data_IF_864974831720
#
_entry.id   IF_864974831720
#
_cell.length_a   1.000
_cell.length_b   1.000
_cell.length_c   1.000
_cell.angle_alpha   90.00
_cell.angle_beta   90.00
_cell.angle_gamma   90.00
#
_symmetry.space_group_name_H-M   'P 1'
#
loop_
_entity.id
_entity.type
_entity.pdbx_description
1 polymer ?
#
# COMPACT_ATOMS: atom_id res chain seq x y z
N UNK A 1 -13.41 -26.01 -1.12
CA UNK A 1 -13.81 -24.81 -1.03
C UNK A 1 -12.09 -23.73 -1.87
N UNK A 2 -12.39 -23.70 -2.93
CA UNK A 2 -11.15 -22.93 -3.53
C UNK A 2 -10.69 -22.10 -3.45
N UNK A 3 -9.27 -21.74 -3.65
CA UNK A 3 -8.93 -20.31 -3.37
C UNK A 3 -9.18 -19.40 -4.16
N UNK A 4 -9.37 -18.30 -3.44
CA UNK A 4 -9.32 -16.96 -4.30
C UNK A 4 -8.24 -16.15 -4.14
N UNK A 5 -8.01 -15.92 -5.35
CA UNK A 5 -6.73 -14.45 -5.21
C UNK A 5 -7.55 -13.14 -6.00
N UNK A 6 -7.12 -12.49 -5.11
CA UNK A 6 -7.59 -11.18 -5.14
C UNK A 6 -6.19 -10.12 -5.83
N UNK A 7 -6.73 -9.61 -7.31
CA UNK A 7 -5.11 -8.50 -7.54
C UNK A 7 -5.06 -7.22 -7.53
N UNK A 8 -3.83 -6.72 -7.28
CA UNK A 8 -4.47 -5.06 -7.68
C UNK A 8 -4.73 -4.39 -9.19
N UNK A 9 -5.43 -3.35 -8.37
CA UNK A 9 -5.83 -3.07 -10.05
C UNK A 9 -5.04 -2.08 -10.78
N UNK A 10 -4.53 -2.69 -12.00
CA UNK A 10 -3.64 -3.00 -13.18
C UNK A 10 -4.05 -1.10 -13.48
N UNK A 11 -4.85 -0.58 -13.88
CA UNK A 11 -5.25 0.65 -14.10
C UNK A 11 -4.71 1.84 -13.25
N UNK A 12 -4.87 1.23 -11.71
CA UNK A 12 -4.20 2.57 -10.88
C UNK A 12 -2.91 2.43 -10.67
N UNK A 13 -2.45 1.55 -11.20
CA UNK A 13 -0.88 1.03 -11.21
C UNK A 13 0.01 2.02 -12.09
N UNK A 14 -0.97 1.75 -13.53
CA UNK A 14 -0.11 2.34 -14.80
C UNK A 14 -0.46 4.30 -14.21
N UNK A 15 -1.49 4.46 -13.57
CA UNK A 15 -2.14 5.77 -13.68
C UNK A 15 -0.89 6.78 -12.71
N UNK A 16 -0.63 5.90 -11.58
CA UNK A 16 0.59 6.26 -11.09
C UNK A 16 1.95 6.61 -11.07
N UNK A 17 2.47 5.75 -11.97
CA UNK A 17 3.63 5.60 -12.77
C UNK A 17 3.27 6.84 -13.79
N UNK A 18 2.45 7.26 -15.15
CA UNK A 18 2.19 8.10 -16.00
C UNK A 18 2.46 9.24 -15.01
N UNK A 19 1.85 9.95 -13.94
CA UNK A 19 1.85 10.89 -12.93
C UNK A 19 3.47 11.17 -12.56
N UNK A 20 3.97 9.67 -12.39
CA UNK A 20 5.62 10.32 -11.63
C UNK A 20 6.37 10.41 -13.01
N UNK A 21 6.26 9.91 -13.66
CA UNK A 21 6.89 10.29 -15.31
C UNK A 21 6.55 11.81 -15.40
N UNK A 22 5.31 12.57 -15.30
CA UNK A 22 5.30 13.77 -15.67
C UNK A 22 5.89 14.40 -14.72
N UNK A 23 5.75 14.27 -13.21
CA UNK A 23 6.25 15.27 -12.54
C UNK A 23 8.11 14.68 -13.10
N UNK A 24 8.60 13.97 -13.48
CA UNK A 24 9.66 13.86 -13.65
C UNK A 24 10.19 14.73 -14.93
N UNK A 25 9.31 14.93 -15.57
CA UNK A 25 9.40 15.94 -17.19
C UNK A 25 9.25 17.28 -16.25
N UNK A 26 8.31 17.62 -15.61
CA UNK A 26 8.58 19.28 -15.45
C UNK A 26 9.93 19.37 -13.83
N UNK A 27 10.27 18.26 -13.54
CA UNK A 27 11.32 18.88 -12.71
C UNK A 27 12.29 19.05 -13.81
N UNK A 28 12.83 17.89 -14.60
CA UNK A 28 14.02 18.64 -16.05
C UNK A 28 13.47 19.99 -16.54
N UNK A 29 12.30 20.03 -17.21
CA UNK A 29 12.06 21.19 -17.65
C UNK A 29 12.71 22.58 -16.66
N UNK A 30 12.03 22.22 -15.24
CA UNK A 30 12.40 23.22 -14.59
C UNK A 30 14.17 23.41 -14.38
N UNK A 31 14.78 22.58 -14.50
CA UNK A 31 16.55 22.43 -14.31
C UNK A 31 16.37 23.20 -15.70
N UNK A 32 16.16 23.10 -16.93
CA UNK A 32 16.86 23.09 -18.06
C UNK A 32 16.24 24.70 -18.60
N UNK A 33 15.26 25.47 -18.19
CA UNK A 33 14.88 26.42 -18.31
C UNK A 33 14.78 27.61 -17.04
N UNK A 34 15.79 26.98 -15.82
CA UNK A 34 15.91 28.12 -14.58
C UNK A 34 15.78 29.58 -14.91
N UNK A 35 17.06 29.76 -15.35
CA UNK A 35 17.45 31.11 -15.90
C UNK A 35 16.55 32.18 -16.74
N UNK A 36 15.51 31.41 -17.40
CA UNK A 36 14.34 32.16 -18.09
C UNK A 36 12.68 31.47 -17.20
N UNK A 37 12.85 31.16 -16.46
CA UNK A 37 12.04 31.51 -15.58
C UNK A 37 12.32 32.02 -14.57
N UNK A 38 13.30 32.18 -13.62
CA UNK A 38 13.74 33.31 -13.07
C UNK A 38 13.57 34.75 -13.11
N UNK A 39 13.24 34.82 -14.63
CA UNK A 39 12.93 36.23 -15.31
C UNK A 39 11.61 36.34 -15.18
N UNK A 40 10.82 35.52 -15.55
CA UNK A 40 9.44 35.97 -15.82
C UNK A 40 8.29 35.28 -14.64
N UNK A 41 8.80 34.41 -13.95
CA UNK A 41 8.23 33.99 -13.00
C UNK A 41 8.11 34.06 -11.41
N UNK A 42 7.17 33.76 -11.02
CA UNK A 42 7.06 34.40 -9.37
C UNK A 42 8.49 34.20 -8.24
N UNK A 43 9.26 33.15 -8.74
CA UNK A 43 10.52 32.88 -8.30
C UNK A 43 11.71 33.54 -8.91
N UNK A 44 12.20 34.53 -8.35
CA UNK A 44 13.09 35.07 -9.07
C UNK A 44 14.18 35.11 -8.90
N UNK A 45 14.80 33.52 -8.29
CA UNK A 45 16.50 33.30 -8.13
C UNK A 45 16.37 31.62 -9.00
N UNK A 46 17.09 32.08 -9.56
CA UNK A 46 17.13 30.80 -10.62
C UNK A 46 17.74 29.26 -10.06
N UNK A 47 18.75 29.69 -8.51
CA UNK A 47 19.34 28.18 -7.60
C UNK A 47 17.84 28.23 -6.93
N UNK A 48 17.18 28.94 -6.69
CA UNK A 48 15.28 28.09 -5.94
C UNK A 48 14.98 27.51 -6.91
N UNK A 49 15.12 27.11 -8.18
CA UNK A 49 14.11 26.83 -9.28
C UNK A 49 15.13 25.41 -9.54
N UNK A 50 16.32 25.74 -9.67
CA UNK A 50 16.92 24.32 -9.69
C UNK A 50 16.83 23.51 -8.61
N UNK A 51 16.69 23.73 -7.54
CA UNK A 51 16.73 23.14 -6.54
C UNK A 51 15.54 22.29 -6.40
N UNK A 52 14.18 22.97 -6.53
CA UNK A 52 13.32 22.41 -6.72
C UNK A 52 12.96 21.75 -7.97
N UNK A 53 13.37 21.79 -9.13
CA UNK A 53 13.73 20.64 -9.83
C UNK A 53 14.00 19.73 -10.15
N UNK A 54 15.65 19.90 -9.50
CA UNK A 54 16.50 18.09 -8.05
C UNK A 54 16.25 18.08 -7.90
N UNK A 55 15.47 18.32 -6.81
CA UNK A 55 14.53 17.49 -6.07
C UNK A 55 13.23 16.53 -6.29
N UNK A 56 12.51 17.89 -7.46
CA UNK A 56 11.30 16.74 -7.74
C UNK A 56 11.71 15.52 -8.68
N UNK A 57 13.09 15.65 -9.41
CA UNK A 57 13.09 14.41 -10.23
C UNK A 57 14.01 13.09 -9.23
N UNK A 58 14.92 14.13 -8.08
CA UNK A 58 15.25 13.30 -6.65
C UNK A 58 13.91 12.13 -6.58
N UNK A 59 13.07 12.99 -5.95
CA UNK A 59 11.87 11.88 -5.02
C UNK A 59 11.16 11.40 -6.14
N UNK A 60 11.07 11.94 -7.17
CA UNK A 60 9.64 10.99 -8.03
C UNK A 60 10.57 9.63 -8.76
N UNK A 61 11.55 10.12 -9.46
CA UNK A 61 12.61 9.65 -9.50
C UNK A 61 13.16 8.01 -8.41
N UNK A 62 12.97 8.17 -7.59
CA UNK A 62 13.05 7.22 -6.25
C UNK A 62 11.72 6.58 -6.09
N UNK A 63 10.99 7.22 -6.43
CA UNK A 63 9.80 6.50 -6.06
C UNK A 63 9.40 5.80 -7.27
N UNK A 64 9.34 6.15 -8.40
CA UNK A 64 9.71 5.07 -9.89
C UNK A 64 10.18 3.57 -9.30
N UNK A 65 11.59 4.28 -9.04
CA UNK A 65 12.61 2.66 -9.19
C UNK A 65 11.55 1.80 -8.10
N UNK A 66 10.99 2.23 -6.87
CA UNK A 66 10.34 1.58 -6.05
C UNK A 66 9.77 0.68 -6.32
N UNK A 67 8.87 1.44 -7.43
CA UNK A 67 7.20 1.14 -7.36
C UNK A 67 7.31 -0.14 -8.73
N UNK A 68 8.65 -0.47 -9.14
CA UNK A 68 8.91 -1.42 -10.12
C UNK A 68 8.70 -2.53 -9.25
N UNK A 69 9.01 -3.01 -8.32
CA UNK A 69 8.73 -4.14 -7.21
C UNK A 69 7.20 -4.24 -7.03
N UNK A 70 6.57 -3.57 -7.08
CA UNK A 70 5.17 -3.47 -7.04
C UNK A 70 4.47 -3.90 -8.35
N UNK A 71 4.96 -3.61 -9.72
CA UNK A 71 4.60 -3.35 -10.94
C UNK A 71 4.33 -5.26 -11.29
N UNK A 72 5.29 -5.63 -10.95
CA UNK A 72 5.36 -7.69 -10.77
C UNK A 72 4.59 -8.05 -9.75
N UNK A 73 4.13 -7.49 -8.98
CA UNK A 73 3.15 -8.31 -7.68
C UNK A 73 1.52 -8.34 -8.94
N UNK A 74 1.33 -9.57 -9.13
CA UNK A 74 -0.10 -9.27 -9.88
C UNK A 74 -1.07 -9.53 -8.52
N UNK A 75 -1.16 -10.08 -7.67
CA UNK A 75 -1.53 -10.80 -6.31
C UNK A 75 -1.87 -10.19 -5.06
N UNK A 76 -2.80 -9.85 -4.68
CA UNK A 76 -2.81 -8.55 -3.49
C UNK A 76 -3.27 -9.49 -2.11
N UNK A 77 -4.38 -10.45 -2.52
CA UNK A 77 -4.78 -11.11 -1.06
C UNK A 77 -4.56 -12.44 -1.86
N UNK A 78 -4.37 -13.57 -0.93
CA UNK A 78 -4.79 -14.70 -1.55
C UNK A 78 -6.13 -15.38 -0.20
N UNK A 79 -6.69 -15.94 -0.24
CA UNK A 79 -7.51 -16.61 0.40
C UNK A 79 -7.81 -18.18 0.57
N UNK A 80 -8.08 -18.61 1.31
CA UNK A 80 -7.93 -20.00 1.61
C UNK A 80 -9.08 -20.21 2.67
N UNK A 81 -9.00 -22.09 2.94
CA UNK A 81 -9.89 -22.41 3.99
C UNK A 81 -9.69 -22.64 5.16
N UNK A 82 -8.31 -22.54 5.43
CA UNK A 82 -7.94 -22.13 6.56
C UNK A 82 -7.29 -21.11 7.00
N UNK A 83 -7.54 -19.90 6.00
CA UNK A 83 -6.67 -18.71 6.46
C UNK A 83 -6.67 -17.50 4.96
N UNK A 84 -6.05 -16.38 5.45
CA UNK A 84 -5.62 -15.54 4.08
C UNK A 84 -4.21 -15.19 4.46
N UNK A 85 -3.46 -14.80 3.39
CA UNK A 85 -2.53 -13.79 3.32
C UNK A 85 -2.45 -12.84 2.44
N UNK A 86 -2.07 -11.55 3.64
CA UNK A 86 -2.07 -10.42 3.05
C UNK A 86 -1.07 -10.01 2.21
N UNK A 87 -0.61 -9.85 0.49
CA UNK A 87 0.06 -9.26 -0.03
C UNK A 87 -0.07 -7.43 -0.53
N UNK A 88 -0.79 -6.97 0.02
CA UNK A 88 -0.86 -5.95 -0.20
C UNK A 88 0.23 -4.63 0.15
N UNK A 89 0.58 -4.88 1.04
CA UNK A 89 1.55 -3.76 1.55
C UNK A 89 3.01 -4.19 0.94
N UNK A 90 3.75 -3.49 0.61
CA UNK A 90 5.26 -3.77 0.04
C UNK A 90 6.28 -3.48 1.72
N UNK A 91 7.05 -4.64 2.02
CA UNK A 91 8.39 -4.90 3.01
C UNK A 91 7.06 -4.91 4.27
N UNK A 92 6.31 -4.94 4.75
CA UNK A 92 5.18 -5.02 5.44
C UNK A 92 4.43 -6.34 5.56
N UNK A 93 4.09 -6.97 4.61
CA UNK A 93 3.32 -8.16 4.34
C UNK A 93 2.97 -8.94 5.92
N UNK A 94 1.91 -9.21 5.87
CA UNK A 94 1.32 -9.66 6.97
C UNK A 94 1.94 -11.31 7.01
N UNK A 95 1.66 -11.74 6.05
CA UNK A 95 1.79 -12.79 6.02
C UNK A 95 0.68 -13.80 5.94
N UNK A 96 0.86 -14.81 5.90
CA UNK A 96 -0.37 -15.80 6.45
C UNK A 96 -0.84 -15.77 7.44
N UNK A 97 -2.03 -15.80 7.79
CA UNK A 97 -3.30 -15.15 8.79
C UNK A 97 -3.86 -16.41 8.91
N UNK A 98 -4.56 -16.96 10.22
CA UNK A 98 -5.03 -17.99 10.34
C UNK A 98 -6.62 -17.63 10.75
N UNK A 99 -7.67 -18.09 10.71
CA UNK A 99 -9.08 -17.76 10.56
C UNK A 99 -9.37 -17.71 12.08
N UNK A 100 -8.95 -18.85 12.64
CA UNK A 100 -8.48 -18.93 14.71
C UNK A 100 -8.03 -17.72 14.95
N UNK A 101 -7.21 -17.14 14.34
CA UNK A 101 -6.26 -16.16 14.65
C UNK A 101 -6.80 -14.57 14.98
N UNK A 102 -8.02 -14.37 14.05
CA UNK A 102 -9.17 -13.88 13.76
C UNK A 102 -10.19 -13.24 15.09
N UNK A 103 -10.04 -12.05 15.72
CA UNK A 103 -11.39 -11.67 16.58
C UNK A 103 -12.07 -10.83 15.60
N UNK A 104 -11.72 -10.23 14.44
CA UNK A 104 -13.31 -9.89 13.78
C UNK A 104 -12.49 -8.94 12.50
N UNK A 105 -13.59 -8.85 11.84
CA UNK A 105 -12.97 -8.13 10.45
C UNK A 105 -13.96 -6.87 10.32
N UNK A 106 -13.68 -5.75 9.57
CA UNK A 106 -14.22 -4.21 9.92
C UNK A 106 -13.86 -3.32 8.72
N UNK A 107 -14.40 -3.16 8.11
CA UNK A 107 -14.52 -1.77 7.06
C UNK A 107 -14.74 -0.09 8.18
N UNK A 108 -13.49 0.24 7.82
CA UNK A 108 -12.84 2.12 8.75
C UNK A 108 -12.49 2.69 7.50
N UNK A 109 -12.81 4.31 7.71
CA UNK A 109 -11.84 4.90 7.18
C UNK A 109 -11.03 5.45 7.82
N UNK A 110 -9.48 5.76 7.50
CA UNK A 110 -8.53 6.09 7.84
C UNK A 110 -8.03 7.24 7.17
N UNK A 111 -7.54 8.32 7.62
CA UNK A 111 -7.69 9.36 6.45
C UNK A 111 -7.83 9.92 5.42
N UNK A 112 -9.28 9.57 4.87
CA UNK A 112 -10.16 9.56 3.90
C UNK A 112 -10.11 8.46 2.77
N UNK A 113 -9.37 7.26 3.61
CA UNK A 113 -8.76 6.03 2.49
C UNK A 113 -9.65 4.79 3.49
N UNK A 114 -10.51 4.31 2.72
CA UNK A 114 -11.66 2.90 2.92
C UNK A 114 -10.20 1.47 3.33
N UNK A 115 -10.79 1.20 4.22
CA UNK A 115 -9.71 0.02 4.51
C UNK A 115 -9.96 -1.26 4.99
N UNK A 116 -9.70 -1.87 4.94
CA UNK A 116 -10.26 -3.35 5.69
C UNK A 116 -9.36 -3.42 6.77
N UNK A 117 -9.74 -3.46 8.12
CA UNK A 117 -9.18 -3.81 9.60
C UNK A 117 -9.58 -4.89 9.77
N UNK A 118 -8.79 -6.41 10.08
CA UNK A 118 -8.88 -7.36 10.28
C UNK A 118 -8.09 -7.48 12.13
N UNK A 119 -8.91 -7.29 12.21
CA UNK A 119 -8.42 -7.91 14.15
C UNK A 119 -8.64 -8.92 14.84
N UNK A 120 -7.17 -8.83 15.16
CA UNK A 120 -6.16 -10.36 15.51
C UNK A 120 -6.24 -10.22 17.58
N UNK A 121 -6.94 -12.11 17.70
CA UNK A 121 -6.59 -12.48 19.21
C UNK A 121 -5.46 -11.73 20.06
N UNK A 122 -4.36 -12.65 19.13
CA UNK A 122 -3.09 -11.87 20.00
C UNK A 122 -2.05 -10.80 18.54
N UNK A 123 -2.21 -9.99 18.62
CA UNK A 123 -1.56 -9.08 17.98
C UNK A 123 -0.26 -9.14 18.02
N UNK A 124 0.63 -9.31 19.47
CA UNK A 124 1.85 -9.30 19.97
C UNK A 124 2.40 -10.38 19.52
N UNK A 125 2.10 -11.49 19.71
CA UNK A 125 2.35 -13.09 19.05
C UNK A 125 2.88 -12.82 17.44
N UNK A 126 1.50 -12.17 17.37
CA UNK A 126 1.68 -12.38 15.46
C UNK A 126 2.84 -11.31 14.73
N UNK A 127 2.94 -10.21 15.31
CA UNK A 127 4.34 -9.22 15.48
C UNK A 127 5.45 -9.72 15.54
N UNK A 128 5.56 -10.49 16.82
CA UNK A 128 7.07 -11.06 17.27
C UNK A 128 7.64 -12.23 16.55
N UNK A 129 6.18 -13.13 15.82
CA UNK A 129 6.93 -14.65 15.09
C UNK A 129 7.35 -13.97 13.67
N UNK A 130 7.16 -12.78 12.92
CA UNK A 130 7.80 -12.32 12.15
C UNK A 130 9.09 -12.41 12.20
N UNK A 131 9.65 -13.04 11.02
CA UNK A 131 11.72 -13.26 10.90
C UNK A 131 11.51 -11.84 10.33
N UNK A 132 11.51 -10.91 9.37
CA UNK A 132 11.95 -9.99 8.91
C UNK A 132 11.60 -8.61 9.59
N UNK A 133 13.08 -8.33 10.19
CA UNK A 133 12.65 -6.50 10.86
C UNK A 133 11.71 -5.78 10.39
N UNK A 134 11.76 -5.66 8.62
CA UNK A 134 11.54 -4.45 8.21
C UNK A 134 9.46 -4.75 8.24
N UNK A 135 9.42 -6.24 8.44
CA UNK A 135 7.72 -6.51 8.06
C UNK A 135 7.58 -6.25 10.06
N UNK A 136 8.34 -6.58 11.09
CA UNK A 136 7.89 -6.40 12.02
C UNK A 136 7.92 -5.15 12.74
N UNK A 137 8.75 -4.54 12.20
CA UNK A 137 8.60 -2.47 12.45
C UNK A 137 7.38 -2.00 12.05
N UNK A 138 6.86 -2.65 10.16
CA UNK A 138 5.44 -2.26 9.99
C UNK A 138 4.85 -2.23 10.46
N UNK A 139 4.41 -3.95 10.77
CA UNK A 139 3.11 -4.16 11.71
C UNK A 139 2.91 -3.84 13.02
N UNK A 140 4.04 -3.11 13.75
CA UNK A 140 4.41 -2.80 15.04
C UNK A 140 3.72 -1.48 14.73
N UNK A 141 4.18 -0.58 13.80
CA UNK A 141 3.31 0.74 13.50
C UNK A 141 2.12 0.52 13.29
N UNK A 142 1.28 -0.40 12.26
CA UNK A 142 0.38 -0.40 12.02
C UNK A 142 -0.55 -0.67 13.48
N UNK A 143 0.16 -1.67 14.15
CA UNK A 143 -0.67 -1.50 15.66
C UNK A 143 -0.79 -0.87 16.94
N UNK A 144 0.21 0.14 16.51
CA UNK A 144 0.50 1.38 16.97
C UNK A 144 -0.25 2.26 16.87
N UNK A 145 -0.91 2.44 15.72
CA UNK A 145 -1.79 3.38 15.39
C UNK A 145 -2.94 2.90 14.90
N UNK A 146 -3.37 1.81 14.41
CA UNK A 146 -5.00 1.12 13.98
C UNK A 146 -5.26 0.28 15.53
N UNK A 147 -4.05 -0.19 15.83
CA UNK A 147 -4.89 -1.14 17.14
C UNK A 147 -5.24 -2.89 16.88
N UNK A 148 -4.03 -2.59 15.42
CA UNK A 148 -4.30 -3.90 14.73
C UNK A 148 -2.77 -4.46 13.59
N UNK A 149 -2.29 -4.84 13.94
CA UNK A 149 -0.98 -5.29 12.96
C UNK A 149 -1.57 -5.38 11.31
N UNK A 150 -2.49 -5.75 11.02
CA UNK A 150 -2.79 -6.27 9.26
C UNK A 150 -4.44 -5.03 9.18
N UNK A 151 -4.22 -4.35 7.96
CA UNK A 151 -4.86 -3.42 7.38
C UNK A 151 -4.41 -3.70 6.06
N UNK A 152 -5.72 -3.84 5.51
CA UNK A 152 -5.72 -4.13 3.85
C UNK A 152 -6.19 -2.67 3.23
N UNK A 153 -5.20 -1.43 2.62
CA UNK A 153 -6.17 -0.76 1.89
C UNK A 153 -6.59 -0.79 0.45
N UNK A 154 -7.47 -0.38 0.50
CA UNK A 154 -8.25 -1.07 -0.41
C UNK A 154 -8.31 -0.14 -1.85
N UNK A 155 -7.24 1.18 -1.82
CA UNK A 155 -7.16 1.65 -2.81
C UNK A 155 -6.19 1.45 -4.06
N UNK A 156 -5.65 -0.27 -3.73
CA UNK A 156 -4.78 -0.81 -4.58
C UNK A 156 -5.67 -2.01 -5.06
N UNK A 157 -6.31 -2.62 -4.83
CA UNK A 157 -7.41 -3.78 -4.97
C UNK A 157 -7.87 -3.43 -6.32
N UNK A 158 -7.86 -4.84 -6.99
CA UNK A 158 -9.36 -4.55 -8.32
C UNK A 158 -10.52 -5.58 -7.34
N UNK A 159 -11.30 -5.12 -6.75
CA UNK A 159 -12.57 -5.14 -5.94
C UNK A 159 -13.17 -4.21 -5.18
N UNK A 160 -14.27 -4.63 -4.92
CA UNK A 160 -14.96 -3.32 -4.34
C UNK A 160 -14.78 -3.84 -2.68
N UNK A 161 -14.76 -2.65 -1.81
CA UNK A 161 -14.63 -2.79 0.30
C UNK A 161 -15.80 -3.56 0.50
N UNK A 162 -16.79 -3.46 -0.12
CA UNK A 162 -18.19 -4.68 0.59
C UNK A 162 -18.05 -5.82 0.47
N UNK A 163 -17.78 -6.15 -1.40
CA UNK A 163 -17.23 -7.56 -1.72
C UNK A 163 -16.31 -8.12 -0.64
N UNK A 164 -15.52 -7.40 -0.54
CA UNK A 164 -14.23 -8.32 0.11
C UNK A 164 -14.11 -8.71 1.46
N UNK A 165 -14.91 -7.56 2.20
CA UNK A 165 -15.59 -7.72 3.98
C UNK A 165 -16.25 -9.05 3.30
N UNK A 166 -17.30 -9.49 2.85
CA UNK A 166 -18.36 -10.12 2.43
C UNK A 166 -17.40 -11.73 2.47
N UNK A 167 -16.48 -11.12 1.48
CA UNK A 167 -15.62 -12.98 1.22
C UNK A 167 -14.99 -13.37 2.31
N UNK A 168 -14.52 -12.06 3.22
CA UNK A 168 -13.61 -12.43 4.24
C UNK A 168 -14.57 -12.68 5.51
N UNK A 169 -15.82 -12.52 5.72
CA UNK A 169 -16.21 -12.68 6.88
C UNK A 169 -17.01 -14.44 6.16
N UNK A 170 -17.59 -14.63 5.53
CA UNK A 170 -17.86 -15.30 4.83
C UNK A 170 -16.84 -16.97 5.08
N UNK A 171 -15.78 -16.84 4.40
CA UNK A 171 -14.52 -17.53 5.03
C UNK A 171 -14.20 -17.91 6.52
N UNK A 172 -14.46 -16.17 7.39
CA UNK A 172 -13.81 -16.62 8.84
C UNK A 172 -15.60 -17.49 9.57
N UNK A 173 -16.38 -17.07 8.99
CA UNK A 173 -17.31 -18.15 10.02
C UNK A 173 -17.46 -19.30 9.39
N UNK A 174 -17.05 -19.99 8.41
CA UNK A 174 -16.86 -21.29 7.92
C UNK A 174 -15.81 -21.73 8.64
N UNK A 175 -14.11 -21.00 8.65
CA UNK A 175 -13.45 -21.22 10.02
C UNK A 175 -13.94 -21.59 11.08
N UNK A 176 -14.57 -21.49 11.57
CA UNK A 176 -14.85 -21.49 12.95
C UNK A 176 -15.95 -22.51 13.40
N UNK A 177 -16.24 -23.14 12.08
CA UNK A 177 -17.50 -24.13 12.24
C UNK A 177 -16.35 -25.43 12.02
N UNK A 178 -14.98 -25.68 11.96
CA UNK A 178 -14.64 -26.63 11.42
C UNK A 178 -13.53 -27.09 12.90
#
# INVERSE_FOLDING_TARGET
MDTIKINFNIKRKILIIIMMLAFIIIGMWLLLNAEYLSTKWIIHNYLVIEIIGGLTIFIFGSMLVLSFKLMIRKTALIIEKEGFTDLSSVGGEAGFIKWDEVRDIQQIEINGTTVIKVLLIDPISFINRRRSLFSRLSLKRNYSTYRTPVIIPMFSLNIYVDDLEKILRDYWDQGKKM
#
